data_IF_888023332691
#
_entry.id   IF_888023332691
#
_cell.length_a   1.000
_cell.length_b   1.000
_cell.length_c   1.000
_cell.angle_alpha   90.00
_cell.angle_beta   90.00
_cell.angle_gamma   90.00
#
_symmetry.space_group_name_H-M   'P 1'
#
loop_
_entity.id
_entity.type
_entity.pdbx_description
1 polymer ?
#
# COMPACT_ATOMS: atom_id res chain seq x y z
N UNK A 1 -52.61 20.82 -1.72
CA UNK A 1 -51.61 20.83 -2.52
C UNK A 1 -50.36 20.29 -2.02
N UNK A 2 -49.91 19.02 -2.27
CA UNK A 2 -49.05 18.24 -1.49
C UNK A 2 -47.55 18.11 -2.03
N UNK A 3 -46.49 18.30 -1.63
CA UNK A 3 -45.16 17.93 -2.43
C UNK A 3 -44.60 16.77 -1.76
N UNK A 4 -43.86 15.86 -2.76
CA UNK A 4 -43.72 14.54 -2.29
C UNK A 4 -42.07 14.72 -2.23
N UNK A 5 -41.80 13.91 -0.52
CA UNK A 5 -40.37 13.78 -0.49
C UNK A 5 -39.93 12.76 -1.15
N UNK A 6 -39.18 12.86 -1.94
CA UNK A 6 -38.40 12.03 -2.53
C UNK A 6 -36.95 12.14 -3.21
N UNK A 7 -35.96 11.65 -2.50
CA UNK A 7 -34.47 12.07 -2.87
C UNK A 7 -33.61 11.39 -2.37
N UNK A 8 -33.72 10.26 -1.45
CA UNK A 8 -32.14 9.86 -0.94
C UNK A 8 -31.82 9.25 -2.20
N UNK A 9 -30.60 9.37 -2.63
CA UNK A 9 -29.56 8.13 -3.40
C UNK A 9 -28.38 9.38 -3.22
N UNK A 10 -27.03 9.19 -2.76
CA UNK A 10 -25.97 9.45 -3.55
C UNK A 10 -25.46 8.08 -3.36
N UNK A 11 -24.51 7.23 -4.33
CA UNK A 11 -24.04 5.48 -4.34
C UNK A 11 -22.41 5.82 -4.17
N UNK A 12 -21.76 6.77 -3.30
CA UNK A 12 -20.26 6.82 -3.92
C UNK A 12 -19.35 5.85 -2.70
N UNK A 13 -19.98 5.47 -1.87
CA UNK A 13 -19.32 4.36 -0.48
C UNK A 13 -19.22 3.31 -1.38
N UNK A 14 -19.36 2.60 -2.34
CA UNK A 14 -19.73 1.36 -3.01
C UNK A 14 -18.08 1.21 -3.86
N UNK A 15 -17.79 2.52 -4.33
CA UNK A 15 -16.58 2.42 -5.58
C UNK A 15 -15.28 2.58 -4.67
N UNK A 16 -15.54 3.13 -3.54
CA UNK A 16 -14.00 2.90 -2.61
C UNK A 16 -13.71 1.37 -2.40
N UNK A 17 -14.24 0.60 -1.82
CA UNK A 17 -14.06 -0.86 -1.55
C UNK A 17 -13.93 -1.77 -2.75
N UNK A 18 -15.12 -1.42 -3.57
CA UNK A 18 -14.67 -2.41 -4.74
C UNK A 18 -13.06 -2.10 -5.62
N UNK A 19 -12.63 -1.03 -5.38
CA UNK A 19 -11.46 -0.80 -5.98
C UNK A 19 -9.68 -1.30 -5.09
N UNK A 20 -10.32 -1.79 -3.71
CA UNK A 20 -9.59 -2.34 -2.66
C UNK A 20 -9.88 -3.88 -2.77
N UNK A 21 -11.14 -4.32 -3.18
CA UNK A 21 -11.19 -5.48 -3.55
C UNK A 21 -10.52 -6.09 -5.04
N UNK A 22 -10.46 -5.23 -6.09
CA UNK A 22 -10.03 -5.21 -7.42
C UNK A 22 -8.66 -5.40 -7.17
N UNK A 23 -8.01 -4.74 -6.34
CA UNK A 23 -6.54 -4.93 -5.91
C UNK A 23 -6.11 -6.05 -5.28
N UNK A 24 -6.88 -6.36 -4.13
CA UNK A 24 -6.91 -7.98 -3.61
C UNK A 24 -6.89 -8.66 -4.59
N UNK A 25 -7.72 -8.84 -5.74
CA UNK A 25 -7.70 -10.06 -6.81
C UNK A 25 -6.33 -9.94 -7.81
N UNK A 26 -5.79 -8.92 -7.78
CA UNK A 26 -4.35 -8.95 -8.74
C UNK A 26 -3.36 -8.91 -8.06
N UNK A 27 -3.36 -9.38 -6.37
CA UNK A 27 -2.30 -9.55 -5.64
C UNK A 27 -2.50 -11.64 -5.68
N UNK A 28 -3.62 -11.98 -5.83
CA UNK A 28 -3.85 -13.18 -5.51
C UNK A 28 -3.73 -14.26 -6.84
N UNK A 29 -3.55 -14.14 -7.81
CA UNK A 29 -3.44 -14.72 -9.10
C UNK A 29 -1.68 -15.01 -10.15
N UNK A 30 -1.01 -15.27 -8.76
CA UNK A 30 0.51 -15.34 -9.04
C UNK A 30 0.72 -17.18 -9.00
N UNK A 31 0.67 -17.26 -10.06
CA UNK A 31 1.05 -19.38 -10.28
C UNK A 31 2.20 -19.75 -8.99
N UNK A 32 1.73 -20.00 -8.29
CA UNK A 32 2.60 -21.01 -7.20
C UNK A 32 3.45 -21.52 -7.26
N UNK A 33 4.31 -21.38 -7.26
CA UNK A 33 5.71 -21.89 -7.39
C UNK A 33 6.13 -22.80 -5.77
N UNK A 34 6.35 -24.15 -5.28
CA UNK A 34 6.52 -24.16 -3.90
C UNK A 34 7.22 -23.75 -3.44
N UNK A 35 7.29 -23.38 -1.87
CA UNK A 35 7.86 -22.86 -1.35
C UNK A 35 9.83 -22.93 -0.91
N UNK A 36 10.08 -24.12 -1.51
CA UNK A 36 11.20 -24.58 -1.30
C UNK A 36 12.01 -24.00 -2.00
N UNK A 37 11.71 -23.30 -3.47
CA UNK A 37 12.26 -23.60 -4.56
C UNK A 37 12.80 -21.84 -4.88
N UNK A 38 11.87 -21.29 -3.88
CA UNK A 38 12.21 -19.53 -4.53
C UNK A 38 13.60 -19.11 -3.98
N UNK A 39 13.99 -18.89 -4.46
CA UNK A 39 15.70 -17.53 -3.62
C UNK A 39 14.97 -16.47 -3.58
N UNK A 40 15.37 -15.47 -2.91
CA UNK A 40 15.54 -14.64 -2.24
C UNK A 40 14.63 -13.52 -3.52
N UNK A 41 13.15 -13.55 -3.07
CA UNK A 41 12.04 -12.83 -3.59
C UNK A 41 12.91 -11.50 -4.12
N UNK A 42 13.03 -11.31 -5.59
CA UNK A 42 13.37 -9.99 -5.90
C UNK A 42 12.48 -8.56 -5.82
N UNK A 43 13.06 -7.47 -4.50
CA UNK A 43 12.44 -6.47 -4.36
C UNK A 43 11.59 -6.03 -5.52
N UNK A 44 10.49 -5.88 -5.94
CA UNK A 44 9.64 -5.07 -6.59
C UNK A 44 8.45 -4.05 -6.62
N UNK A 45 9.37 -2.35 -7.06
CA UNK A 45 8.50 -1.35 -6.23
C UNK A 45 7.41 -1.03 -7.79
N UNK A 46 5.97 -0.79 -7.49
CA UNK A 46 5.17 -0.42 -8.41
C UNK A 46 4.38 0.86 -7.98
N UNK A 47 3.72 1.68 -9.19
CA UNK A 47 2.97 2.29 -8.58
C UNK A 47 1.48 2.35 -9.51
N UNK A 48 0.66 3.26 -8.77
CA UNK A 48 -0.73 3.53 -9.54
C UNK A 48 -0.54 3.88 -11.18
N UNK A 49 0.68 4.79 -11.25
CA UNK A 49 0.64 5.15 -12.69
C UNK A 49 1.01 3.71 -13.20
N UNK A 50 1.62 2.78 -13.13
CA UNK A 50 2.41 1.76 -13.90
C UNK A 50 3.52 1.51 -14.23
N UNK A 51 4.19 2.17 -13.75
CA UNK A 51 6.16 2.47 -13.40
C UNK A 51 5.93 1.00 -12.58
N UNK A 52 7.19 0.34 -12.99
CA UNK A 52 7.58 -0.91 -12.16
C UNK A 52 9.54 -0.51 -12.05
N UNK A 53 9.81 -1.18 -11.19
CA UNK A 53 11.52 -1.04 -10.64
C UNK A 53 11.54 -2.02 -10.08
N UNK A 54 12.21 -3.38 -10.59
CA UNK A 54 13.03 -4.28 -10.02
C UNK A 54 14.00 -3.88 -8.99
N UNK A 55 14.89 -4.36 -8.42
CA UNK A 55 15.73 -4.06 -7.30
C UNK A 55 16.27 -2.49 -7.20
N UNK A 56 14.62 -1.83 -6.68
CA UNK A 56 14.82 -0.03 -6.88
C UNK A 56 16.15 -0.15 -5.45
N UNK A 57 17.13 0.71 -6.14
CA UNK A 57 17.77 1.69 -4.84
C UNK A 57 17.15 2.76 -3.83
N UNK A 58 17.94 3.40 -3.23
CA UNK A 58 17.13 4.17 -2.35
C UNK A 58 17.07 5.32 -3.46
N UNK A 59 17.67 5.72 -3.92
CA UNK A 59 17.30 6.95 -4.95
C UNK A 59 15.78 6.65 -5.97
N UNK A 60 15.70 5.36 -6.09
CA UNK A 60 14.58 4.90 -7.27
C UNK A 60 13.33 4.68 -6.16
N UNK A 61 13.85 4.74 -4.70
CA UNK A 61 12.20 4.74 -3.81
C UNK A 61 12.30 6.15 -3.75
N UNK A 62 13.35 6.89 -3.16
CA UNK A 62 12.96 8.57 -2.50
C UNK A 62 12.17 9.03 -4.01
N UNK A 63 12.60 8.74 -5.19
CA UNK A 63 11.75 9.47 -6.61
C UNK A 63 10.44 8.73 -6.72
N UNK A 64 10.11 7.76 -6.42
CA UNK A 64 8.63 7.21 -6.25
C UNK A 64 8.28 7.87 -5.26
N UNK A 65 8.51 7.58 -4.17
CA UNK A 65 7.82 8.27 -3.03
C UNK A 65 7.74 10.00 -3.14
N UNK A 66 8.33 10.55 -4.22
CA UNK A 66 8.48 11.99 -4.21
C UNK A 66 7.49 12.29 -5.62
N UNK A 67 6.77 11.30 -6.67
CA UNK A 67 5.89 11.66 -7.00
C UNK A 67 4.46 10.93 -6.94
N UNK A 68 4.22 10.82 -5.64
CA UNK A 68 2.95 10.57 -4.84
C UNK A 68 2.00 11.46 -4.59
N UNK A 69 1.01 11.65 -5.17
CA UNK A 69 -0.23 12.74 -5.96
C UNK A 69 -1.46 11.93 -6.10
N UNK A 70 -2.39 12.93 -6.04
CA UNK A 70 -3.83 12.52 -6.18
C UNK A 70 -4.37 11.41 -7.30
N UNK A 71 -3.32 11.87 -8.11
CA UNK A 71 -3.38 10.76 -9.21
C UNK A 71 -2.70 9.55 -9.31
N UNK A 72 -1.45 9.96 -8.43
CA UNK A 72 -0.85 8.37 -8.49
C UNK A 72 -0.55 8.46 -7.15
N UNK A 73 -1.25 7.59 -6.45
CA UNK A 73 -1.82 7.85 -4.92
C UNK A 73 -1.06 6.72 -4.37
N UNK A 74 -1.09 5.54 -4.60
CA UNK A 74 -0.28 4.68 -3.98
C UNK A 74 1.51 3.91 -4.74
N UNK A 75 1.98 3.50 -3.74
CA UNK A 75 3.12 3.08 -4.46
C UNK A 75 3.23 1.42 -3.24
N UNK A 76 3.57 0.23 -3.94
CA UNK A 76 3.83 -0.77 -3.33
C UNK A 76 5.04 -1.59 -3.58
N UNK A 77 5.58 -1.90 -2.45
CA UNK A 77 7.16 -2.24 -2.87
C UNK A 77 7.05 -4.22 -1.98
N UNK A 78 6.81 -4.79 -3.34
CA UNK A 78 6.90 -6.42 -3.12
C UNK A 78 7.97 -6.67 -2.62
N UNK A 79 8.30 -8.19 -2.17
CA UNK A 79 9.39 -8.75 -1.58
C UNK A 79 8.80 -10.19 -1.50
N UNK A 80 8.46 -10.70 -2.64
CA UNK A 80 7.35 -11.73 -2.73
C UNK A 80 6.21 -12.02 -1.65
N UNK A 81 6.20 -12.97 -0.28
CA UNK A 81 4.58 -12.97 0.55
C UNK A 81 4.72 -11.80 1.38
N UNK A 82 5.79 -10.85 0.98
CA UNK A 82 5.93 -9.57 1.98
C UNK A 82 5.74 -8.38 1.12
N UNK A 83 5.49 -7.31 1.58
CA UNK A 83 4.93 -5.95 1.28
C UNK A 83 5.19 -5.08 1.84
N UNK A 84 5.31 -3.93 1.73
CA UNK A 84 4.72 -2.19 2.30
C UNK A 84 4.57 -1.53 0.94
N UNK A 85 2.92 -0.79 1.10
CA UNK A 85 2.58 0.06 0.55
C UNK A 85 2.30 1.15 1.35
N UNK A 86 2.45 2.43 0.92
CA UNK A 86 2.18 3.92 0.50
C UNK A 86 1.07 4.22 -0.13
N UNK A 87 -0.27 5.06 0.68
CA UNK A 87 -0.95 5.66 -0.03
C UNK A 87 -1.17 6.86 0.59
N UNK A 88 -1.46 7.53 -0.38
CA UNK A 88 -1.90 9.52 -0.34
C UNK A 88 -3.11 9.87 -0.51
N UNK A 89 -3.60 10.70 0.03
CA UNK A 89 -5.09 11.45 0.01
C UNK A 89 -6.28 10.70 0.41
N UNK A 90 -7.55 10.56 -0.15
CA UNK A 90 -8.77 10.61 0.26
C UNK A 90 -8.45 9.29 0.62
N UNK A 91 -8.57 8.66 -0.44
CA UNK A 91 -8.45 7.15 -1.03
C UNK A 91 -8.04 6.03 -0.25
N UNK A 92 -6.44 6.63 0.65
CA UNK A 92 -5.84 6.28 1.46
C UNK A 92 -7.21 6.03 3.16
N UNK A 93 -8.02 6.76 3.31
CA UNK A 93 -8.41 6.59 4.31
C UNK A 93 -7.48 7.04 5.76
N UNK A 94 -6.97 8.03 5.50
CA UNK A 94 -6.02 8.95 6.40
C UNK A 94 -6.34 10.27 6.58
N UNK A 95 -5.69 10.57 7.72
CA UNK A 95 -6.28 12.25 7.35
C UNK A 95 -5.56 13.50 6.48
N UNK A 96 -5.97 14.45 6.08
CA UNK A 96 -5.61 15.31 5.02
C UNK A 96 -4.08 15.49 5.17
N UNK A 97 -3.06 15.23 4.66
CA UNK A 97 -1.19 15.58 4.58
C UNK A 97 -1.31 14.46 5.36
N UNK A 98 -1.63 13.48 5.32
CA UNK A 98 -0.43 12.20 5.63
C UNK A 98 -0.93 11.12 4.79
N UNK A 99 0.16 10.62 4.97
CA UNK A 99 0.32 8.88 4.27
C UNK A 99 -0.36 8.00 5.38
N UNK A 100 -1.11 6.52 4.43
CA UNK A 100 -1.10 5.29 4.92
C UNK A 100 0.35 4.59 4.77
N UNK A 101 0.78 4.13 5.58
CA UNK A 101 1.85 2.94 5.40
C UNK A 101 1.38 1.81 6.08
N UNK A 102 1.49 0.80 4.86
CA UNK A 102 0.88 -0.63 5.60
C UNK A 102 1.95 -1.91 5.07
N UNK A 103 1.91 -2.94 6.02
CA UNK A 103 2.59 -4.26 5.24
C UNK A 103 1.92 -5.22 6.02
N UNK A 104 2.39 -6.46 5.08
CA UNK A 104 2.17 -7.66 4.95
C UNK A 104 3.42 -7.90 5.41
N UNK A 105 3.30 -8.99 6.59
CA UNK A 105 4.03 -10.02 7.03
C UNK A 105 4.09 -11.36 6.50
N UNK A 106 4.03 -11.77 5.63
CA UNK A 106 3.70 -13.00 4.83
C UNK A 106 2.40 -14.29 5.01
N UNK A 107 2.03 -13.69 5.94
CA UNK A 107 0.16 -14.32 5.59
C UNK A 107 -0.63 -12.96 5.89
N UNK A 108 -1.46 -13.17 5.20
CA UNK A 108 -3.07 -12.54 5.47
C UNK A 108 -3.33 -11.63 6.22
N UNK A 109 -3.39 -12.78 7.31
CA UNK A 109 -3.64 -11.87 8.84
C UNK A 109 -2.76 -11.18 9.75
N UNK A 110 -1.75 -11.22 8.72
CA UNK A 110 -0.23 -10.42 9.42
C UNK A 110 -0.13 -9.08 8.44
N UNK A 111 -1.31 -8.12 8.79
CA UNK A 111 -1.49 -7.20 8.53
C UNK A 111 -1.51 -5.70 9.18
N UNK A 112 -0.52 -5.09 8.95
CA UNK A 112 -0.57 -3.74 9.45
C UNK A 112 -0.61 -2.81 8.96
N UNK A 113 -1.23 -1.76 9.69
CA UNK A 113 -1.25 -0.08 9.11
C UNK A 113 -0.53 1.15 9.94
N UNK A 114 -0.65 1.79 9.16
CA UNK A 114 0.12 3.08 10.38
C UNK A 114 0.24 4.32 9.81
N UNK A 115 -0.53 5.23 10.54
CA UNK A 115 -0.28 6.65 9.77
C UNK A 115 0.49 7.41 9.97
N UNK A 116 1.42 8.31 8.99
CA UNK A 116 3.22 8.93 8.74
C UNK A 116 2.50 10.10 8.22
N UNK A 117 3.06 11.09 9.05
CA UNK A 117 3.29 12.74 8.05
C UNK A 117 4.19 12.97 7.52
N UNK A 118 5.71 12.22 8.32
CA UNK A 118 6.55 12.45 7.29
C UNK A 118 7.17 11.94 6.18
N UNK A 119 7.65 12.08 5.05
CA UNK A 119 7.44 11.70 3.82
C UNK A 119 9.47 10.88 3.87
N UNK A 120 10.24 11.34 4.62
CA UNK A 120 11.36 10.67 5.38
C UNK A 120 10.98 9.75 6.06
N UNK A 121 10.49 9.09 6.51
CA UNK A 121 9.99 8.21 7.64
C UNK A 121 9.49 7.30 6.66
N UNK A 122 8.93 7.41 5.72
CA UNK A 122 8.65 6.86 4.20
C UNK A 122 9.52 6.16 3.67
N UNK A 123 10.51 6.89 2.96
CA UNK A 123 11.42 6.28 2.77
C UNK A 123 12.67 5.66 3.74
N UNK A 124 12.73 5.92 4.45
CA UNK A 124 13.38 5.26 5.79
C UNK A 124 13.04 4.05 5.78
N UNK A 125 11.70 3.76 5.67
CA UNK A 125 11.36 2.34 5.64
C UNK A 125 10.53 1.35 4.75
N UNK A 126 10.58 2.19 3.19
CA UNK A 126 10.77 1.49 1.99
C UNK A 126 12.35 0.62 2.09
N UNK A 127 13.21 1.37 2.05
CA UNK A 127 14.68 1.46 1.64
C UNK A 127 14.97 0.32 2.89
N UNK A 128 14.55 0.51 4.23
CA UNK A 128 14.91 -0.76 5.15
C UNK A 128 14.26 -2.00 4.46
N UNK A 129 13.05 -2.11 4.18
CA UNK A 129 12.15 -2.89 3.97
C UNK A 129 13.05 -4.34 3.01
N UNK A 130 13.41 -3.09 1.67
CA UNK A 130 14.18 -3.18 0.74
C UNK A 130 14.95 -4.29 0.83
N UNK A 131 15.75 -4.17 1.66
CA UNK A 131 17.61 -4.05 2.53
C UNK A 131 17.14 -5.56 3.19
N UNK A 132 15.62 -5.81 3.67
CA UNK A 132 15.44 -7.05 4.34
C UNK A 132 15.53 -6.55 5.85
N UNK A 133 16.01 -5.65 6.15
CA UNK A 133 15.94 -5.65 7.72
C UNK A 133 14.71 -5.04 8.51
N UNK A 134 14.73 -5.39 9.97
CA UNK A 134 13.31 -5.60 10.48
C UNK A 134 13.10 -4.16 11.36
N UNK A 135 14.27 -3.35 11.49
CA UNK A 135 14.43 -2.12 12.42
C UNK A 135 13.69 -1.20 12.12
N UNK A 136 12.89 -1.03 10.61
CA UNK A 136 12.06 0.31 10.29
C UNK A 136 10.91 0.06 10.67
N UNK A 137 10.26 -1.14 11.39
CA UNK A 137 8.55 -1.01 11.99
C UNK A 137 8.93 -0.46 13.20
N UNK A 138 10.14 -0.23 14.19
CA UNK A 138 10.08 0.18 15.44
C UNK A 138 9.87 1.86 15.00
N UNK A 139 9.70 2.35 13.92
CA UNK A 139 9.70 4.02 14.08
C UNK A 139 8.36 4.17 14.34
N UNK A 140 7.19 3.39 13.82
CA UNK A 140 5.80 3.78 13.53
C UNK A 140 4.58 3.11 14.74
N UNK A 141 3.70 3.62 14.76
CA UNK A 141 2.35 3.08 16.19
C UNK A 141 1.79 2.20 14.53
N UNK A 142 2.12 0.70 15.02
CA UNK A 142 1.31 0.02 14.08
C UNK A 142 -0.07 -0.64 14.90
N UNK A 143 -1.02 -0.33 13.79
CA UNK A 143 -2.00 -1.10 14.08
C UNK A 143 -2.99 -2.08 13.30
N UNK A 144 -2.91 -3.45 13.90
CA UNK A 144 -3.16 -5.29 13.31
C UNK A 144 -4.77 -4.46 12.73
N UNK A 145 -4.72 -5.18 11.68
CA UNK A 145 -5.93 -4.98 10.65
C UNK A 145 -6.18 -6.45 10.58
N UNK A 146 -7.44 -6.58 10.84
CA UNK A 146 -8.50 -7.81 11.07
C UNK A 146 -9.22 -7.43 9.42
N UNK A 147 -9.11 -8.53 9.23
CA UNK A 147 -9.99 -9.01 7.85
C UNK A 147 -11.12 -9.85 8.06
#
# INVERSE_FOLDING_TARGET
MSFDLAGWSAPEDVAAEEAVREHERSAADAVRSPPASRGDPVPLLSACDGSRVEHPDAAAIEAAVGRLSPRNWFLVLDRGDHYVQVSLGERAATRPGWYALEHRDGLPDRHFRAEVAERAGIVRALIGFAAGEDAWRQAFDWQHLKF
#
